data_IF_770873579477
#
_entry.id   IF_770873579477
#
_cell.length_a   1.000
_cell.length_b   1.000
_cell.length_c   1.000
_cell.angle_alpha   90.00
_cell.angle_beta   90.00
_cell.angle_gamma   90.00
#
_symmetry.space_group_name_H-M   'P 1'
#
loop_
_entity.id
_entity.type
_entity.pdbx_description
1 polymer ?
#
# COMPACT_ATOMS: atom_id res chain seq x y z
N UNK A 1 -27.79 9.47 -0.95
CA UNK A 1 -26.48 9.17 -1.00
C UNK A 1 -25.59 9.97 0.02
N UNK A 2 -25.74 9.28 1.12
CA UNK A 2 -24.63 9.90 2.49
C UNK A 2 -23.12 9.28 2.05
N UNK A 3 -22.52 10.38 1.96
CA UNK A 3 -21.01 10.03 1.98
C UNK A 3 -20.67 9.91 3.47
N UNK A 4 -20.03 8.77 3.31
CA UNK A 4 -19.88 8.12 4.40
C UNK A 4 -17.83 8.59 4.55
N UNK A 5 -17.49 9.34 5.09
CA UNK A 5 -16.18 9.83 6.07
C UNK A 5 -16.44 9.23 7.19
N UNK A 6 -16.15 8.05 7.35
CA UNK A 6 -15.69 7.82 8.63
C UNK A 6 -14.63 7.29 8.30
N UNK A 7 -13.40 7.91 9.14
CA UNK A 7 -11.86 7.78 8.73
C UNK A 7 -11.76 5.88 9.04
N UNK A 8 -10.83 5.63 7.46
CA UNK A 8 -10.67 4.34 7.32
C UNK A 8 -9.74 3.80 8.41
N UNK A 9 -9.40 4.76 9.80
CA UNK A 9 -8.04 4.62 10.81
C UNK A 9 -8.54 3.55 11.73
N UNK A 10 -8.35 2.07 11.50
CA UNK A 10 -9.06 1.26 12.44
C UNK A 10 -7.46 0.94 13.35
N UNK A 11 -7.53 1.41 14.39
CA UNK A 11 -6.46 1.23 15.28
C UNK A 11 -6.08 -0.39 15.28
N UNK A 12 -4.75 -0.86 15.60
CA UNK A 12 -4.27 -2.30 15.88
C UNK A 12 -4.68 -3.12 14.91
N UNK A 13 -4.83 -2.92 13.74
CA UNK A 13 -4.55 -3.60 12.17
C UNK A 13 -3.47 -3.89 11.97
N UNK A 14 -3.11 -5.23 11.27
CA UNK A 14 -1.55 -5.27 10.46
C UNK A 14 -0.43 -4.98 11.66
N UNK A 15 -0.47 -5.14 12.51
CA UNK A 15 0.74 -4.45 13.80
C UNK A 15 1.86 -4.89 13.40
N UNK A 16 2.31 -6.27 12.74
CA UNK A 16 3.62 -6.33 12.03
C UNK A 16 4.36 -5.51 11.31
N UNK A 17 3.39 -5.47 10.33
CA UNK A 17 3.68 -4.60 8.92
C UNK A 17 3.79 -2.92 9.20
N UNK A 18 2.85 -2.29 10.46
CA UNK A 18 3.16 -1.08 10.62
C UNK A 18 4.44 -1.05 11.29
N UNK A 19 4.84 -2.24 12.28
CA UNK A 19 5.79 -1.74 13.18
C UNK A 19 6.92 -2.08 12.11
N UNK A 20 7.07 -2.74 11.01
CA UNK A 20 7.87 -3.29 10.06
C UNK A 20 8.12 -1.58 9.16
N UNK A 21 6.95 -0.61 8.71
CA UNK A 21 7.00 0.59 8.10
C UNK A 21 7.29 1.76 8.65
N UNK A 22 6.98 1.85 10.17
CA UNK A 22 7.55 2.77 11.10
C UNK A 22 9.15 2.82 11.08
N UNK A 23 10.07 1.70 11.03
CA UNK A 23 11.21 0.75 11.33
C UNK A 23 12.05 1.62 9.89
N UNK A 24 11.39 1.60 9.06
CA UNK A 24 12.09 1.72 7.33
C UNK A 24 12.03 3.22 7.17
N UNK A 25 10.70 4.08 7.94
CA UNK A 25 10.68 5.70 7.76
C UNK A 25 11.32 6.57 8.56
N UNK A 26 12.71 5.70 8.19
CA UNK A 26 14.45 6.71 8.81
C UNK A 26 14.56 7.60 8.04
N UNK A 27 15.07 9.00 8.64
CA UNK A 27 15.54 9.77 7.41
C UNK A 27 16.98 9.16 6.41
N UNK A 28 16.98 9.44 5.11
CA UNK A 28 17.82 9.33 4.17
C UNK A 28 17.58 7.75 3.72
N UNK A 29 16.56 7.14 3.99
CA UNK A 29 15.87 5.87 3.73
C UNK A 29 14.66 5.99 2.83
N UNK A 30 14.79 5.04 1.69
CA UNK A 30 13.67 4.81 0.65
C UNK A 30 13.08 3.30 1.35
N UNK A 31 11.21 3.52 1.02
CA UNK A 31 10.58 2.47 1.93
C UNK A 31 10.18 2.30 0.70
N UNK A 32 10.02 0.36 -0.15
CA UNK A 32 8.85 0.12 -0.84
C UNK A 32 7.96 -0.77 -0.36
N UNK A 33 6.66 0.07 -0.57
CA UNK A 33 5.33 -0.71 0.08
C UNK A 33 4.84 -1.69 -0.68
N UNK A 34 5.20 -3.06 -1.41
CA UNK A 34 4.20 -3.47 -2.29
C UNK A 34 3.64 -4.90 -1.92
N UNK A 35 2.45 -5.08 -3.10
CA UNK A 35 1.75 -6.41 -2.41
C UNK A 35 0.12 -5.99 -3.47
N UNK A 36 -0.41 -7.00 -3.53
CA UNK A 36 -1.53 -7.38 -4.34
C UNK A 36 -2.20 -5.58 -4.43
N UNK A 37 -3.42 -5.53 -5.32
CA UNK A 37 -4.17 -4.34 -5.16
C UNK A 37 -4.89 -4.75 -3.75
N UNK A 38 -6.08 -3.80 -3.27
CA UNK A 38 -6.81 -3.30 -2.08
C UNK A 38 -6.16 -4.21 -0.84
N UNK A 39 -5.17 -4.58 -1.34
CA UNK A 39 -4.70 -4.59 0.60
C UNK A 39 -4.32 -3.74 1.22
N UNK A 40 -4.71 -2.51 1.18
CA UNK A 40 -4.42 -1.41 1.87
C UNK A 40 -3.31 -0.68 2.39
N UNK A 41 -2.39 -0.74 0.98
CA UNK A 41 -0.88 -0.27 1.22
C UNK A 41 -0.71 1.08 1.50
N UNK A 42 -1.66 1.81 0.70
CA UNK A 42 -1.38 3.49 0.98
C UNK A 42 -2.27 3.87 2.29
N UNK A 43 -3.53 3.30 2.67
CA UNK A 43 -3.81 3.67 3.90
C UNK A 43 -2.60 3.02 5.02
N UNK A 44 -1.73 1.86 5.18
CA UNK A 44 -1.35 1.66 6.02
C UNK A 44 0.22 2.67 5.90
N UNK A 45 0.68 3.09 5.03
CA UNK A 45 1.38 3.84 5.15
C UNK A 45 1.33 5.48 5.70
N UNK A 46 0.14 5.96 5.18
CA UNK A 46 -1.06 7.03 6.12
C UNK A 46 -1.06 6.96 7.54
N UNK A 47 -1.08 5.61 7.86
CA UNK A 47 -1.44 5.35 8.92
C UNK A 47 -0.22 5.38 10.37
N UNK A 48 0.87 4.92 9.46
CA UNK A 48 2.04 4.87 10.05
C UNK A 48 2.72 6.12 10.34
N UNK A 49 2.49 6.91 9.42
CA UNK A 49 2.92 8.72 8.96
C UNK A 49 2.22 9.33 10.12
N UNK A 50 0.69 8.96 10.00
CA UNK A 50 -0.11 10.03 11.09
C UNK A 50 0.11 9.19 12.64
N UNK A 51 0.13 8.19 12.92
CA UNK A 51 0.92 7.66 13.91
C UNK A 51 2.35 8.70 14.74
N UNK A 52 3.55 8.21 13.86
CA UNK A 52 4.53 9.52 14.07
C UNK A 52 4.12 10.46 14.17
N UNK A 53 3.03 11.48 13.55
CA UNK A 53 3.22 13.14 13.35
C UNK A 53 2.58 13.23 14.96
N UNK A 54 1.44 12.17 15.16
CA UNK A 54 0.48 12.22 16.86
C UNK A 54 1.49 11.63 17.97
N UNK A 55 2.93 11.17 17.80
CA UNK A 55 4.16 10.89 18.85
C UNK A 55 4.17 11.90 19.59
N UNK A 56 4.28 11.71 21.01
CA UNK A 56 4.36 12.54 21.82
C UNK A 56 5.87 12.56 21.97
N UNK A 57 6.62 11.04 21.96
CA UNK A 57 7.72 11.21 22.07
C UNK A 57 8.99 11.67 20.87
N UNK A 58 8.45 11.92 19.86
CA UNK A 58 9.07 12.11 18.26
C UNK A 58 10.51 13.14 18.70
N UNK A 59 11.04 13.26 18.05
CA UNK A 59 12.82 13.71 17.46
C UNK A 59 12.26 15.14 16.79
N UNK A 60 11.40 15.02 16.28
CA UNK A 60 11.36 15.79 15.08
C UNK A 60 9.71 15.77 14.53
N UNK A 61 9.27 16.77 14.12
CA UNK A 61 8.08 17.53 13.33
C UNK A 61 8.43 16.68 11.80
N UNK A 62 7.22 15.44 11.69
CA UNK A 62 6.94 14.92 10.58
C UNK A 62 6.01 15.83 9.41
N UNK A 63 6.59 16.31 8.79
CA UNK A 63 5.61 16.14 7.21
C UNK A 63 5.66 15.60 6.07
N UNK A 64 4.28 15.40 5.96
CA UNK A 64 3.74 13.90 4.95
C UNK A 64 3.48 15.29 3.94
N UNK A 65 4.01 14.64 2.74
CA UNK A 65 3.67 14.93 1.48
C UNK A 65 3.44 13.91 0.62
N UNK A 66 2.04 13.94 0.35
CA UNK A 66 0.80 12.32 -0.09
C UNK A 66 1.05 12.77 -1.87
N UNK A 67 1.30 12.17 -2.52
CA UNK A 67 1.50 12.20 -4.41
C UNK A 67 0.74 10.53 -4.55
N UNK A 68 -0.71 10.76 -5.19
CA UNK A 68 -1.10 9.70 -5.99
C UNK A 68 -0.74 10.09 -7.36
N UNK A 69 0.52 8.49 -7.68
CA UNK A 69 0.81 8.52 -9.49
C UNK A 69 -0.11 8.30 -9.95
N UNK A 70 -1.44 8.00 -9.72
CA UNK A 70 -2.87 6.68 -10.30
C UNK A 70 -2.98 7.25 -12.07
N UNK A 71 -3.42 9.19 -11.57
CA UNK A 71 -3.39 9.69 -13.14
C UNK A 71 -2.26 10.19 -13.92
N UNK A 72 -1.18 9.74 -13.64
CA UNK A 72 -0.14 9.99 -14.44
C UNK A 72 0.33 9.21 -15.62
N UNK A 73 -0.56 9.69 -16.85
CA UNK A 73 -0.42 8.62 -17.68
C UNK A 73 0.98 9.24 -18.62
N UNK A 74 1.10 7.71 -19.32
CA UNK A 74 2.57 7.71 -20.40
C UNK A 74 2.93 9.20 -20.98
N UNK A 75 3.43 9.86 -20.60
CA UNK A 75 4.56 10.91 -21.03
C UNK A 75 4.62 12.20 -20.24
N UNK A 76 3.95 12.34 -19.26
CA UNK A 76 3.45 13.08 -18.16
C UNK A 76 4.05 13.65 -16.61
N UNK A 77 5.90 13.05 -16.83
CA UNK A 77 6.87 13.78 -15.45
C UNK A 77 6.60 15.18 -15.07
N UNK A 78 5.94 16.17 -16.22
CA UNK A 78 5.71 17.35 -15.57
C UNK A 78 5.08 17.12 -14.75
N UNK A 79 4.16 16.28 -14.97
CA UNK A 79 2.92 16.43 -14.01
C UNK A 79 2.98 15.82 -13.14
N UNK A 80 3.92 14.93 -12.84
CA UNK A 80 4.64 14.64 -11.65
C UNK A 80 5.06 15.70 -10.23
N UNK A 81 6.05 16.25 -10.81
CA UNK A 81 6.49 17.59 -10.78
C UNK A 81 5.54 18.60 -10.17
N UNK A 82 4.67 18.98 -10.76
CA UNK A 82 3.78 19.85 -10.30
C UNK A 82 2.82 19.35 -9.12
N UNK A 83 2.08 17.92 -9.03
CA UNK A 83 1.68 16.87 -8.00
C UNK A 83 2.46 17.08 -6.96
N UNK A 84 3.92 16.95 -6.92
CA UNK A 84 4.59 17.11 -5.76
C UNK A 84 4.96 18.40 -5.10
N UNK A 85 4.96 19.46 -6.22
CA UNK A 85 4.92 21.04 -5.34
C UNK A 85 3.71 21.49 -4.99
N UNK A 86 2.58 21.00 -5.49
CA UNK A 86 1.07 20.90 -5.19
C UNK A 86 0.76 20.59 -3.77
N UNK A 87 1.56 19.14 -3.51
CA UNK A 87 1.65 18.52 -2.20
C UNK A 87 2.34 19.06 -1.05
N UNK A 88 3.12 20.59 -1.30
CA UNK A 88 3.80 20.86 -0.55
C UNK A 88 3.16 21.95 -0.16
N UNK A 89 2.44 22.48 -0.84
CA UNK A 89 1.42 23.96 -0.82
C UNK A 89 2.76 25.00 -1.70
N UNK A 90 3.18 24.33 -2.39
CA UNK A 90 4.21 25.12 -3.34
C UNK A 90 3.36 25.20 -4.97
N UNK A 91 2.91 26.75 -5.54
CA UNK A 91 2.86 27.09 -6.36
C UNK A 91 4.05 26.89 -8.00
N UNK A 92 3.50 25.80 -8.93
CA UNK A 92 4.70 25.44 -9.87
C UNK A 92 5.18 26.79 -10.36
N UNK A 93 6.05 27.12 -10.83
CA UNK A 93 6.86 27.93 -11.20
C UNK A 93 6.68 27.67 -12.89
N UNK A 94 6.95 28.35 -13.92
CA UNK A 94 6.85 28.42 -15.09
C UNK A 94 8.04 28.56 -15.61
N UNK A 95 9.00 28.02 -16.67
CA UNK A 95 8.67 26.58 -16.98
C UNK A 95 9.23 25.34 -15.81
N UNK A 96 8.41 24.37 -15.73
CA UNK A 96 8.39 23.21 -15.33
C UNK A 96 9.24 22.08 -15.77
N UNK A 97 10.57 22.00 -15.39
CA UNK A 97 11.29 21.46 -15.61
C UNK A 97 11.92 20.94 -14.34
N UNK A 98 12.60 19.41 -14.37
CA UNK A 98 13.21 18.84 -13.33
C UNK A 98 14.08 19.81 -12.22
N UNK A 99 15.04 20.02 -12.55
CA UNK A 99 15.75 21.24 -12.08
C UNK A 99 15.02 22.38 -11.34
N UNK A 100 14.17 23.02 -12.12
CA UNK A 100 13.39 24.37 -11.86
C UNK A 100 12.40 23.56 -10.26
N UNK A 101 11.78 22.39 -10.04
CA UNK A 101 10.93 21.90 -9.32
C UNK A 101 11.78 21.10 -8.18
N UNK A 102 13.35 20.69 -8.77
CA UNK A 102 14.30 20.24 -7.47
C UNK A 102 14.33 21.44 -6.70
N UNK A 103 14.77 22.25 -7.47
CA UNK A 103 15.11 23.98 -6.65
C UNK A 103 14.37 24.51 -5.82
N UNK A 104 12.54 24.01 -6.20
CA UNK A 104 11.85 24.67 -5.55
C UNK A 104 11.55 23.83 -3.96
N UNK A 105 11.45 22.55 -4.47
CA UNK A 105 11.79 21.97 -3.66
C UNK A 105 13.06 21.85 -2.10
N UNK A 106 13.86 21.94 -2.71
CA UNK A 106 14.91 21.89 -1.93
C UNK A 106 14.52 23.67 -0.92
N UNK A 107 14.11 24.50 -1.76
CA UNK A 107 14.05 25.77 -1.46
C UNK A 107 12.85 25.91 -0.05
N UNK A 108 11.70 25.09 -0.49
CA UNK A 108 10.24 24.82 0.73
C UNK A 108 11.21 24.31 1.86
N UNK A 109 11.70 22.69 1.56
CA UNK A 109 12.39 22.39 2.62
C UNK A 109 13.24 22.64 3.37
N UNK A 110 14.17 23.96 3.36
CA UNK A 110 14.87 24.68 3.91
C UNK A 110 14.56 25.02 4.80
N UNK A 111 13.20 25.82 4.97
CA UNK A 111 12.43 26.53 5.58
C UNK A 111 11.87 26.16 6.97
N UNK A 112 12.08 24.50 7.03
CA UNK A 112 11.76 23.58 7.79
C UNK A 112 12.79 22.52 8.06
N UNK A 113 14.08 22.95 8.31
CA UNK A 113 15.19 22.22 8.96
C UNK A 113 15.18 20.91 9.73
N UNK A 114 14.36 21.66 10.95
CA UNK A 114 13.85 20.40 12.31
C UNK A 114 13.11 19.48 11.78
N UNK A 115 12.75 19.53 10.91
CA UNK A 115 11.44 18.23 10.45
C UNK A 115 11.87 17.35 9.32
N UNK A 116 11.02 16.04 9.75
CA UNK A 116 11.40 14.98 8.98
C UNK A 116 10.46 15.08 7.50
N UNK A 117 11.09 15.18 6.79
CA UNK A 117 10.14 15.11 5.64
C UNK A 117 9.81 13.67 4.97
N UNK A 118 8.73 13.48 4.55
CA UNK A 118 8.15 12.27 4.08
C UNK A 118 7.59 12.14 3.20
N UNK A 119 8.11 12.24 1.72
CA UNK A 119 7.32 12.25 0.42
C UNK A 119 6.84 10.42 0.53
N UNK A 120 5.54 10.16 0.13
CA UNK A 120 5.10 9.31 -0.23
C UNK A 120 4.46 9.30 -1.38
N UNK A 121 4.66 8.79 -2.41
CA UNK A 121 4.40 8.07 -4.23
C UNK A 121 3.52 7.09 -3.75
N UNK A 122 2.16 7.25 -4.33
CA UNK A 122 1.56 6.08 -4.21
C UNK A 122 1.03 5.81 -5.35
N UNK A 123 0.71 4.38 -5.87
CA UNK A 123 0.20 3.90 -6.89
C UNK A 123 1.31 4.08 -8.12
N UNK A 124 2.57 4.05 -7.67
CA UNK A 124 3.43 3.72 -8.78
C UNK A 124 3.77 3.17 -10.25
N UNK A 125 2.83 1.97 -10.06
CA UNK A 125 2.86 0.68 -10.88
C UNK A 125 2.88 1.12 -12.36
N UNK A 126 2.96 2.32 -12.90
CA UNK A 126 3.25 2.27 -14.39
C UNK A 126 4.75 2.99 -14.32
N UNK A 127 5.63 3.11 -13.25
CA UNK A 127 6.73 3.14 -13.49
C UNK A 127 7.78 2.44 -13.66
N UNK A 128 7.17 1.53 -13.30
CA UNK A 128 7.97 0.00 -12.79
C UNK A 128 7.83 -1.08 -14.17
N UNK A 129 7.10 -1.02 -15.17
CA UNK A 129 6.43 -2.00 -16.42
C UNK A 129 7.17 -2.00 -17.25
N UNK A 130 7.73 -1.28 -17.53
CA UNK A 130 8.46 -1.03 -18.93
C UNK A 130 10.23 -0.43 -19.24
N UNK A 131 10.54 -0.28 -18.36
CA UNK A 131 11.93 -0.04 -18.10
C UNK A 131 12.28 1.10 -19.50
N UNK A 132 11.08 2.35 -19.15
CA UNK A 132 11.02 3.10 -20.76
C UNK A 132 11.62 4.24 -19.98
N UNK A 133 11.63 5.15 -20.85
CA UNK A 133 12.68 6.16 -20.20
C UNK A 133 11.92 6.93 -19.13
N UNK A 134 10.10 6.99 -19.26
CA UNK A 134 10.09 7.55 -17.91
C UNK A 134 9.97 6.55 -16.79
N UNK A 135 10.26 5.45 -16.78
CA UNK A 135 10.75 5.09 -15.67
C UNK A 135 12.35 5.48 -15.12
N UNK A 136 13.12 5.60 -15.98
CA UNK A 136 14.53 6.29 -15.83
C UNK A 136 14.24 7.76 -14.78
N UNK A 137 13.56 8.29 -15.78
CA UNK A 137 13.37 9.93 -15.51
C UNK A 137 12.86 10.02 -14.12
N UNK A 138 11.81 9.01 -13.64
CA UNK A 138 10.80 9.11 -12.58
C UNK A 138 11.98 8.80 -11.23
N UNK A 139 12.88 7.70 -11.65
CA UNK A 139 13.99 7.72 -10.53
C UNK A 139 14.75 8.29 -10.69
N UNK A 140 15.24 9.14 -11.72
CA UNK A 140 16.22 10.11 -11.76
C UNK A 140 15.82 11.64 -10.74
N UNK A 141 14.40 11.61 -10.68
CA UNK A 141 13.74 12.98 -10.42
C UNK A 141 13.61 12.24 -8.39
N UNK A 142 13.76 11.19 -8.15
CA UNK A 142 12.97 10.91 -7.18
C UNK A 142 14.73 11.11 -6.13
N UNK A 143 16.02 10.12 -6.94
CA UNK A 143 17.48 10.45 -6.73
C UNK A 143 17.57 11.90 -6.65
N UNK A 144 17.05 13.06 -7.43
CA UNK A 144 17.50 14.20 -6.92
C UNK A 144 17.17 14.68 -5.81
N UNK A 145 16.00 14.34 -5.26
CA UNK A 145 14.81 14.23 -4.10
C UNK A 145 15.54 14.20 -2.72
N UNK A 146 16.48 12.72 -3.19
CA UNK A 146 16.54 12.04 -2.08
C UNK A 146 18.27 12.58 -1.76
N UNK A 147 18.88 13.02 -2.47
CA UNK A 147 19.96 13.40 -2.35
C UNK A 147 20.20 15.33 -2.36
N UNK A 148 19.18 15.88 -2.00
CA UNK A 148 18.77 17.10 -0.27
C UNK A 148 19.10 16.57 0.57
N UNK A 149 19.29 15.65 0.87
CA UNK A 149 19.50 14.86 1.95
C UNK A 149 21.18 14.80 2.11
N UNK A 150 21.66 15.40 3.09
CA UNK A 150 23.45 15.67 3.34
C UNK A 150 23.63 14.45 4.06
N UNK A 151 25.24 14.04 4.76
CA UNK A 151 25.59 13.71 5.60
C UNK A 151 25.74 14.14 7.04
N UNK A 152 25.66 15.56 6.76
CA UNK A 152 25.84 16.79 7.75
C UNK A 152 24.72 16.86 8.80
N UNK A 153 25.01 17.03 10.20
CA UNK A 153 24.31 17.54 11.35
C UNK A 153 23.11 18.25 10.86
N UNK A 154 23.25 19.34 10.20
CA UNK A 154 22.25 20.20 9.30
C UNK A 154 21.13 19.92 8.25
N UNK A 155 21.83 19.12 7.53
CA UNK A 155 21.05 18.43 6.56
C UNK A 155 19.71 18.09 6.85
N UNK A 156 18.78 18.43 5.35
CA UNK A 156 17.20 18.13 5.16
C UNK A 156 17.58 16.50 5.43
N UNK A 157 16.45 16.28 6.36
CA UNK A 157 15.94 14.90 6.93
C UNK A 157 14.93 14.56 5.85
N UNK A 158 15.29 13.75 4.66
CA UNK A 158 14.06 13.29 3.50
C UNK A 158 14.00 11.80 3.59
N UNK A 159 12.51 11.76 3.97
CA UNK A 159 12.05 9.07 3.72
C UNK A 159 11.71 9.82 2.24
N UNK A 160 11.55 8.58 1.44
CA UNK A 160 10.81 8.48 0.24
C UNK A 160 10.20 7.40 0.45
N UNK A 161 8.46 7.07 -0.11
CA UNK A 161 8.14 5.70 -0.02
C UNK A 161 7.36 5.51 -0.82
N UNK A 162 7.45 4.34 -1.49
CA UNK A 162 6.51 4.30 -2.27
C UNK A 162 5.53 2.85 -2.03
N UNK A 163 4.17 2.94 -2.97
CA UNK A 163 3.14 1.93 -2.90
C UNK A 163 3.13 1.65 -4.49
N UNK A 164 3.14 0.25 -4.62
CA UNK A 164 3.22 -0.33 -5.75
C UNK A 164 2.42 -1.75 -5.87
N UNK A 165 1.80 -2.53 -6.63
CA UNK A 165 1.96 -3.86 -6.81
C UNK A 165 2.98 -4.48 -7.42
N UNK A 166 3.44 -4.22 -8.08
CA UNK A 166 4.82 -4.78 -8.82
C UNK A 166 6.22 -4.30 -7.70
N UNK A 167 6.97 -5.24 -7.46
CA UNK A 167 8.36 -5.09 -6.51
C UNK A 167 8.80 -3.78 -7.49
N UNK A 168 9.19 -2.60 -7.21
CA UNK A 168 10.91 -1.96 -8.61
C UNK A 168 11.87 -2.78 -8.10
N UNK A 169 12.78 -3.37 -9.03
CA UNK A 169 14.29 -3.56 -9.20
C UNK A 169 14.77 -2.65 -9.02
N UNK A 170 15.35 -2.06 -7.81
CA UNK A 170 15.92 -0.87 -6.93
C UNK A 170 17.43 -1.85 -6.00
N UNK A 171 18.56 -1.92 -6.64
CA UNK A 171 19.81 -2.11 -5.01
C UNK A 171 20.05 -1.01 -4.97
N UNK A 172 19.99 -0.83 -3.43
CA UNK A 172 20.36 0.00 -2.91
C UNK A 172 20.76 -0.51 -1.10
N UNK A 173 21.71 -0.17 -0.10
CA UNK A 173 21.47 -0.23 1.35
C UNK A 173 20.77 0.72 1.73
N UNK A 174 20.13 1.47 1.45
CA UNK A 174 19.16 2.20 1.87
C UNK A 174 17.91 2.12 1.35
N UNK A 175 17.57 1.45 0.59
CA UNK A 175 16.48 0.40 0.73
C UNK A 175 15.81 -0.04 0.93
N UNK A 176 14.19 -0.23 1.89
CA UNK A 176 14.03 -1.11 2.89
C UNK A 176 12.71 -1.75 1.83
N UNK A 177 12.51 -2.91 1.83
CA UNK A 177 11.28 -3.24 0.86
C UNK A 177 10.15 -4.23 1.62
N UNK A 178 8.80 -3.89 2.00
CA UNK A 178 7.72 -4.50 2.50
C UNK A 178 6.96 -4.83 1.69
N UNK A 179 6.98 -5.96 1.82
CA UNK A 179 5.37 -7.20 1.33
C UNK A 179 4.11 -7.20 2.34
N UNK A 180 2.85 -6.23 1.47
CA UNK A 180 2.05 -6.15 2.20
C UNK A 180 0.79 -7.16 1.68
N UNK A 181 0.61 -8.14 2.41
CA UNK A 181 -0.46 -9.39 1.79
C UNK A 181 -1.72 -9.42 2.15
N UNK A 182 -2.77 -10.06 1.17
CA UNK A 182 -3.75 -9.96 2.57
C UNK A 182 -3.88 -10.12 3.97
N UNK A 183 -4.80 -10.05 4.40
CA UNK A 183 -5.21 -10.29 6.18
C UNK A 183 -4.98 -11.83 6.58
N UNK A 184 -4.55 -12.22 7.08
CA UNK A 184 -4.06 -13.57 7.70
C UNK A 184 -4.43 -13.74 9.00
N UNK A 185 -4.50 -12.60 9.74
CA UNK A 185 -4.79 -12.31 11.02
C UNK A 185 -6.24 -12.82 11.25
N UNK A 186 -6.62 -13.74 12.30
CA UNK A 186 -8.26 -13.51 12.57
C UNK A 186 -8.79 -12.37 13.26
N UNK A 187 -7.93 -11.97 13.77
CA UNK A 187 -8.33 -10.79 14.88
C UNK A 187 -7.64 -9.39 14.43
N UNK A 188 -7.56 -9.69 13.15
CA UNK A 188 -7.41 -8.17 12.08
C UNK A 188 -8.90 -8.12 11.64
N UNK A 189 -9.12 -9.21 10.96
CA UNK A 189 -10.37 -9.58 10.31
C UNK A 189 -11.89 -9.32 11.32
N UNK A 190 -11.86 -10.00 12.44
CA UNK A 190 -12.92 -9.59 13.62
C UNK A 190 -12.48 -8.14 13.55
N UNK A 191 -11.80 -7.70 13.79
CA UNK A 191 -11.75 -5.83 14.13
C UNK A 191 -11.92 -5.49 13.37
N UNK A 192 -11.97 -5.73 11.90
CA UNK A 192 -12.42 -4.96 10.87
C UNK A 192 -14.21 -5.04 10.75
N UNK A 193 -14.25 -6.45 10.89
CA UNK A 193 -15.90 -6.60 11.30
C UNK A 193 -16.49 -6.28 11.99
N UNK A 194 -16.07 -6.07 13.31
CA UNK A 194 -16.77 -5.44 14.34
C UNK A 194 -16.54 -3.89 14.28
N UNK A 195 -15.88 -3.45 13.91
CA UNK A 195 -15.50 -1.71 13.30
C UNK A 195 -17.10 -1.22 12.62
N UNK A 196 -16.92 -1.95 11.49
CA UNK A 196 -17.70 -1.62 10.61
C UNK A 196 -19.45 -2.07 10.35
N UNK A 197 -19.29 -3.32 11.25
CA UNK A 197 -20.78 -3.36 11.52
C UNK A 197 -21.24 -2.87 12.72
N UNK A 198 -22.12 -2.03 11.88
CA UNK A 198 -22.86 -0.98 12.83
C UNK A 198 -23.91 -1.92 14.10
N UNK A 199 -24.67 -2.52 13.76
CA UNK A 199 -25.37 -3.14 14.71
C UNK A 199 -25.58 -4.68 15.45
N UNK A 200 -24.05 -5.18 15.29
CA UNK A 200 -23.80 -6.43 15.91
C UNK A 200 -22.73 -6.49 15.74
N UNK A 201 -22.24 -6.86 17.37
CA UNK A 201 -20.88 -7.19 17.96
C UNK A 201 -20.58 -8.88 17.95
N UNK A 202 -20.78 -9.55 17.11
CA UNK A 202 -20.53 -10.85 17.27
C UNK A 202 -20.17 -11.54 15.84
N UNK A 203 -19.32 -10.82 15.06
CA UNK A 203 -18.70 -11.35 13.65
C UNK A 203 -18.05 -12.43 13.19
N UNK A 204 -17.48 -13.56 14.32
CA UNK A 204 -16.65 -14.33 14.88
C UNK A 204 -16.66 -15.17 14.19
N UNK A 205 -18.35 -15.88 13.75
CA UNK A 205 -18.56 -16.85 13.19
C UNK A 205 -17.80 -16.81 11.45
N UNK A 206 -17.93 -15.82 10.78
CA UNK A 206 -17.93 -15.07 9.89
C UNK A 206 -16.18 -14.95 9.57
N UNK A 207 -15.24 -15.26 10.34
CA UNK A 207 -13.94 -15.30 10.15
C UNK A 207 -13.40 -15.99 9.29
N UNK A 208 -13.37 -17.20 9.43
CA UNK A 208 -13.16 -18.34 9.21
C UNK A 208 -13.44 -18.09 7.42
N UNK A 209 -14.51 -17.96 7.48
CA UNK A 209 -15.45 -18.26 5.75
C UNK A 209 -14.75 -16.81 5.34
N UNK A 210 -14.52 -15.42 5.94
CA UNK A 210 -13.54 -14.50 5.05
C UNK A 210 -12.05 -14.53 4.82
N UNK A 211 -11.25 -15.14 5.86
CA UNK A 211 -9.92 -15.60 5.80
C UNK A 211 -9.81 -16.21 4.35
N UNK A 212 -10.86 -17.40 4.24
CA UNK A 212 -10.19 -17.99 2.70
C UNK A 212 -11.14 -17.30 1.71
N UNK A 213 -11.82 -16.45 1.40
CA UNK A 213 -12.61 -16.43 0.55
C UNK A 213 -12.18 -14.61 -0.03
N UNK A 214 -12.25 -13.69 0.79
CA UNK A 214 -12.21 -12.15 0.87
C UNK A 214 -11.38 -11.64 1.73
N UNK A 215 -10.08 -12.17 2.05
CA UNK A 215 -9.03 -11.47 3.08
C UNK A 215 -8.23 -10.43 3.09
N UNK A 216 -8.87 -9.41 1.80
CA UNK A 216 -8.36 -8.04 1.64
C UNK A 216 -9.32 -6.62 2.49
N UNK A 217 -8.93 -5.49 3.03
CA UNK A 217 -9.77 -4.97 3.54
C UNK A 217 -11.14 -4.40 3.31
N UNK A 218 -11.09 -3.98 2.23
CA UNK A 218 -12.15 -3.31 1.33
C UNK A 218 -13.50 -4.37 1.19
N UNK A 219 -12.92 -6.07 1.00
CA UNK A 219 -14.14 -6.89 0.68
C UNK A 219 -14.48 -7.29 2.07
N UNK A 220 -13.33 -7.19 2.90
CA UNK A 220 -14.44 -7.23 4.70
C UNK A 220 -14.92 -5.72 4.78
N UNK A 221 -14.80 -4.84 4.78
CA UNK A 221 -15.78 -3.55 4.95
C UNK A 221 -16.73 -3.47 4.41
N UNK A 222 -16.58 -4.17 3.09
CA UNK A 222 -17.95 -4.22 2.28
C UNK A 222 -18.60 -5.46 2.51
N UNK A 223 -18.41 -6.59 3.08
CA UNK A 223 -19.25 -7.20 3.86
C UNK A 223 -20.15 -6.80 5.18
N UNK A 224 -18.68 -6.23 5.58
CA UNK A 224 -19.65 -5.65 7.40
C UNK A 224 -21.03 -4.93 7.19
N UNK A 225 -21.03 -4.00 6.47
CA UNK A 225 -21.65 -2.99 6.15
C UNK A 225 -22.65 -3.36 5.27
N UNK A 226 -22.57 -4.44 3.95
CA UNK A 226 -23.66 -4.71 2.90
C UNK A 226 -24.36 -5.60 3.63
N UNK A 227 -23.45 -6.93 4.34
CA UNK A 227 -24.06 -8.08 4.96
C UNK A 227 -24.47 -8.11 6.31
N UNK A 228 -23.86 -7.66 6.87
CA UNK A 228 -23.84 -7.60 8.93
C UNK A 228 -24.81 -6.36 9.41
N UNK A 229 -25.01 -5.38 8.33
CA UNK A 229 -25.51 -4.46 9.07
C UNK A 229 -26.87 -4.23 8.56
N UNK A 230 -27.14 -5.18 7.23
CA UNK A 230 -28.73 -5.00 6.16
C UNK A 230 -29.97 -5.74 6.84
N UNK A 231 -29.47 -6.68 7.73
CA UNK A 231 -30.87 -7.60 8.31
C UNK A 231 -30.62 -7.64 9.71
N UNK A 232 -32.17 -7.94 10.37
CA UNK A 232 -32.27 -7.80 12.26
C UNK A 232 -31.99 -9.16 12.37
N UNK A 233 -31.64 -10.37 11.67
CA UNK A 233 -31.52 -12.04 11.71
C UNK A 233 -29.78 -11.80 11.13
N UNK A 234 -29.12 -12.43 11.97
CA UNK A 234 -27.37 -12.65 11.58
C UNK A 234 -27.24 -13.90 10.15
N UNK A 235 -27.43 -13.55 9.23
CA UNK A 235 -27.39 -14.85 8.12
C UNK A 235 -26.66 -15.72 8.12
N UNK A 236 -26.65 -17.17 7.96
CA UNK A 236 -25.81 -18.10 8.17
C UNK A 236 -24.35 -18.02 7.55
N UNK A 237 -23.61 -18.26 7.80
CA UNK A 237 -22.43 -18.68 7.18
C UNK A 237 -22.29 -19.46 6.20
N UNK A 238 -22.82 -20.36 5.64
CA UNK A 238 -23.44 -21.20 4.64
C UNK A 238 -23.87 -19.45 3.45
N UNK A 239 -24.68 -19.11 3.52
CA UNK A 239 -25.63 -17.92 3.20
C UNK A 239 -24.15 -16.54 2.82
N UNK A 240 -23.30 -16.35 3.99
CA UNK A 240 -22.29 -15.89 3.47
C UNK A 240 -21.15 -16.21 2.25
N UNK A 241 -20.76 -17.81 2.53
CA UNK A 241 -20.08 -18.42 1.60
C UNK A 241 -20.82 -18.26 0.12
N UNK A 242 -21.90 -18.15 0.07
CA UNK A 242 -22.73 -18.27 -1.20
C UNK A 242 -22.80 -16.22 -1.59
N UNK A 243 -22.81 -15.81 -1.07
CA UNK A 243 -22.95 -14.39 -1.67
C UNK A 243 -21.24 -14.25 -1.54
N UNK A 244 -20.17 -14.50 -0.80
CA UNK A 244 -18.67 -13.71 -1.77
C UNK A 244 -18.39 -14.71 -2.81
N UNK A 245 -19.22 -15.90 -2.86
CA UNK A 245 -19.84 -16.91 -3.93
C UNK A 245 -19.84 -16.65 -5.21
N UNK A 246 -21.22 -16.21 -5.54
CA UNK A 246 -21.63 -16.47 -6.51
C UNK A 246 -22.64 -15.45 -6.79
N UNK A 247 -22.54 -14.27 -5.60
CA UNK A 247 -23.29 -13.06 -6.26
C UNK A 247 -22.84 -11.78 -7.08
N UNK A 248 -23.00 -12.01 -8.26
CA UNK A 248 -22.02 -11.24 -9.21
C UNK A 248 -22.08 -9.81 -8.88
N UNK A 249 -23.69 -9.10 -8.64
CA UNK A 249 -23.75 -8.31 -8.04
C UNK A 249 -23.34 -7.21 -6.78
N UNK A 250 -22.85 -8.11 -5.47
CA UNK A 250 -21.63 -8.14 -4.75
C UNK A 250 -20.45 -8.06 -4.84
N UNK A 251 -20.00 -9.26 -5.75
CA UNK A 251 -19.09 -8.94 -5.83
C UNK A 251 -18.33 -8.12 -7.01
N UNK A 252 -19.01 -7.86 -8.17
CA UNK A 252 -19.07 -6.61 -8.71
C UNK A 252 -19.27 -5.13 -8.33
N UNK A 253 -19.90 -5.16 -7.01
CA UNK A 253 -19.50 -3.96 -6.56
C UNK A 253 -18.37 -3.45 -5.69
N UNK A 254 -17.48 -4.58 -4.97
CA UNK A 254 -16.34 -4.94 -4.21
C UNK A 254 -15.53 -4.21 -5.64
N UNK A 255 -15.43 -5.00 -6.87
CA UNK A 255 -14.25 -5.36 -7.28
C UNK A 255 -14.73 -4.16 -8.90
N UNK A 256 -15.57 -3.47 -9.29
CA UNK A 256 -16.13 -2.73 -10.49
C UNK A 256 -15.33 -1.39 -10.35
N UNK A 257 -15.16 -0.94 -8.62
CA UNK A 257 -14.46 0.35 -8.25
C UNK A 257 -12.75 0.07 -8.89
N UNK A 258 -12.53 -0.57 -9.10
CA UNK A 258 -11.19 -1.35 -8.88
C UNK A 258 -11.04 -1.98 -10.07
N UNK A 259 -11.78 -2.70 -11.09
CA UNK A 259 -11.77 -3.50 -12.25
C UNK A 259 -10.77 -3.18 -12.89
N UNK A 260 -9.93 -1.83 -13.38
CA UNK A 260 -8.72 -1.63 -14.25
C UNK A 260 -7.80 -2.10 -13.77
N UNK A 261 -7.44 -1.90 -12.22
CA UNK A 261 -6.40 -2.42 -11.50
C UNK A 261 -6.27 -3.63 -11.64
N UNK A 262 -7.20 -4.71 -11.37
CA UNK A 262 -7.34 -6.06 -11.36
C UNK A 262 -6.98 -6.49 -12.39
N UNK A 263 -7.91 -6.19 -13.72
CA UNK A 263 -7.20 -6.77 -15.00
C UNK A 263 -5.74 -6.73 -15.20
N UNK A 264 -4.77 -6.12 -15.17
CA UNK A 264 -3.33 -6.52 -15.43
C UNK A 264 -3.03 -6.86 -14.41
N UNK A 265 -3.20 -7.28 -13.32
CA UNK A 265 -2.59 -8.55 -12.18
C UNK A 265 -3.25 -9.68 -12.44
N UNK A 266 -4.73 -10.14 -13.02
CA UNK A 266 -4.99 -11.23 -13.12
C UNK A 266 -4.86 -11.75 -14.45
N UNK A 267 -4.26 -13.19 -14.66
CA UNK A 267 -4.18 -13.62 -16.34
C UNK A 267 -5.93 -13.39 -16.84
N UNK A 268 -5.77 -13.79 -18.13
CA UNK A 268 -7.10 -13.63 -18.68
C UNK A 268 -7.76 -14.97 -18.55
N UNK A 269 -7.43 -16.19 -17.79
CA UNK A 269 -8.26 -17.44 -16.96
C UNK A 269 -8.56 -16.30 -15.79
N UNK A 270 -8.55 -15.72 -15.05
CA UNK A 270 -8.61 -15.15 -13.53
C UNK A 270 -9.64 -14.08 -13.79
N UNK A 271 -9.24 -13.15 -14.89
CA UNK A 271 -9.89 -12.50 -15.75
C UNK A 271 -11.44 -12.60 -15.74
N UNK A 272 -11.48 -13.94 -17.14
CA UNK A 272 -13.03 -14.38 -17.45
C UNK A 272 -13.44 -15.67 -15.93
N UNK A 273 -12.34 -15.43 -15.19
CA UNK A 273 -12.89 -16.00 -13.80
C UNK A 273 -13.92 -15.00 -13.06
N UNK A 274 -13.25 -13.62 -12.52
CA UNK A 274 -13.83 -12.18 -12.14
C UNK A 274 -15.35 -12.37 -13.16
N UNK A 275 -14.95 -12.32 -14.57
CA UNK A 275 -15.87 -11.96 -15.56
C UNK A 275 -17.13 -13.12 -15.21
N UNK A 276 -17.12 -14.31 -14.82
CA UNK A 276 -17.63 -15.55 -14.82
C UNK A 276 -18.42 -15.30 -13.16
N UNK A 277 -17.72 -15.27 -12.01
CA UNK A 277 -17.90 -15.64 -10.67
C UNK A 277 -18.83 -16.74 -10.49
N UNK A 278 -18.28 -18.24 -10.18
CA UNK A 278 -18.06 -18.84 -9.07
C UNK A 278 -16.45 -18.79 -8.78
N UNK A 279 -17.06 -18.13 -7.19
CA UNK A 279 -15.01 -18.13 -6.66
C UNK A 279 -14.50 -19.09 -5.85
N UNK A 280 -13.29 -18.99 -5.81
CA UNK A 280 -12.34 -19.48 -5.53
C UNK A 280 -11.19 -18.42 -5.82
N UNK A 281 -10.48 -17.54 -5.32
CA UNK A 281 -10.26 -16.36 -5.46
C UNK A 281 -8.89 -17.06 -3.94
N UNK A 282 -7.54 -16.91 -4.63
CA UNK A 282 -6.10 -16.87 -4.10
C UNK A 282 -5.95 -17.92 -3.69
N UNK A 283 -5.61 -19.39 -4.36
CA UNK A 283 -5.07 -20.56 -3.68
C UNK A 283 -3.51 -20.34 -4.43
N UNK A 284 -3.60 -19.52 -5.97
CA UNK A 284 -2.17 -19.31 -6.54
C UNK A 284 -0.91 -18.59 -5.57
N UNK A 285 -1.47 -17.89 -5.01
CA UNK A 285 -0.47 -16.87 -4.49
C UNK A 285 -0.01 -17.28 -2.56
N UNK A 286 -0.87 -17.89 -1.84
CA UNK A 286 -0.56 -18.60 -0.92
C UNK A 286 0.72 -19.82 -1.07
N UNK A 287 0.77 -20.02 -2.42
CA UNK A 287 2.07 -21.20 -3.00
C UNK A 287 3.46 -20.34 -2.89
N UNK A 288 3.04 -19.44 -3.55
CA UNK A 288 4.76 -18.41 -3.55
C UNK A 288 5.26 -18.50 -2.57
N UNK A 289 4.46 -18.08 -1.46
CA UNK A 289 5.00 -18.18 0.27
C UNK A 289 5.23 -19.70 1.02
N UNK A 290 4.90 -20.21 0.35
CA UNK A 290 5.98 -21.59 0.56
C UNK A 290 7.25 -21.72 -0.43
N UNK A 291 6.92 -21.74 -2.05
CA UNK A 291 8.10 -21.98 -2.25
C UNK A 291 9.22 -20.89 -1.97
N UNK A 292 8.80 -19.89 -1.62
CA UNK A 292 10.16 -18.76 -1.48
C UNK A 292 10.66 -18.96 0.28
N UNK A 293 10.24 -19.97 0.88
CA UNK A 293 10.45 -20.55 2.07
C UNK A 293 10.92 -21.28 1.86
N UNK A 294 10.68 -22.81 1.45
CA UNK A 294 11.09 -23.84 1.17
C UNK A 294 12.88 -23.46 0.49
N UNK A 295 13.04 -22.55 -0.68
CA UNK A 295 13.91 -21.76 -1.26
C UNK A 295 14.80 -21.16 -0.25
N UNK A 296 14.40 -20.02 0.51
CA UNK A 296 14.73 -19.75 1.66
C UNK A 296 15.50 -20.69 3.02
N UNK A 297 14.53 -22.01 3.21
CA UNK A 297 15.52 -23.19 4.39
C UNK A 297 16.28 -23.99 3.33
N UNK A 298 16.37 -24.01 2.15
CA UNK A 298 17.38 -25.29 1.55
C UNK A 298 18.39 -24.44 0.94
N UNK A 299 18.93 -23.29 0.50
CA UNK A 299 19.79 -22.00 0.98
C UNK A 299 20.83 -21.88 2.32
N UNK A 300 19.76 -21.95 3.02
CA UNK A 300 20.66 -22.14 4.50
C UNK A 300 21.51 -23.31 4.89
N UNK A 301 20.50 -24.61 4.46
CA UNK A 301 20.70 -25.78 4.83
C UNK A 301 22.26 -26.07 4.15
N UNK A 302 22.04 -25.64 2.41
CA UNK A 302 23.23 -25.65 1.59
C UNK A 302 24.74 -25.16 2.20
N UNK A 303 24.32 -24.19 2.76
CA UNK A 303 25.75 -23.24 3.33
C UNK A 303 26.71 -23.95 4.31
N UNK A 304 26.21 -25.05 4.91
CA UNK A 304 26.40 -25.58 6.34
C UNK A 304 27.27 -27.39 5.84
N UNK A 305 26.83 -27.88 4.73
CA UNK A 305 27.15 -28.59 4.38
C UNK A 305 28.75 -28.21 3.30
N UNK A 306 29.01 -27.62 2.95
CA UNK A 306 30.05 -27.25 1.99
C UNK A 306 31.52 -26.78 2.93
N UNK A 307 31.28 -26.42 4.32
CA UNK A 307 32.69 -26.29 4.95
C UNK A 307 33.09 -27.75 5.79
N UNK A 308 32.59 -28.81 5.51
CA UNK A 308 33.19 -29.32 5.94
C UNK A 308 33.54 -30.62 5.14
N UNK A 309 34.73 -30.10 3.77
CA UNK A 309 35.27 -31.49 3.14
C UNK A 309 36.56 -30.45 2.37
#
# INVERSE_FOLDING_TARGET
MMKFSKSLHVTNIRFEEKAAVKAALLPGRILQVHGPPLVGKSVLVDQVISEMQNDPEREYDVKHYSIDCKTLKRCQLKYLFKLTLESMDETPRVPLTKQAATRQINSALRNNLLSHHVFVFHKCEQFCRSRTKLDFEFLEFISDIANLSGPDPGSLKITMAFTTYVKFRMFSPHIESIRVGMLSDSLDIQRLLNQYATNKPNAANYVSVIQHVLAFPEGIISTAVEFLSSSSDLPSARYLVQMVTKDRDFLAMILKKRSQEVKEWLNERELKFVQKCRPMFFLTYTKDTEEERVSKASIQSGTLSRRSA
#
